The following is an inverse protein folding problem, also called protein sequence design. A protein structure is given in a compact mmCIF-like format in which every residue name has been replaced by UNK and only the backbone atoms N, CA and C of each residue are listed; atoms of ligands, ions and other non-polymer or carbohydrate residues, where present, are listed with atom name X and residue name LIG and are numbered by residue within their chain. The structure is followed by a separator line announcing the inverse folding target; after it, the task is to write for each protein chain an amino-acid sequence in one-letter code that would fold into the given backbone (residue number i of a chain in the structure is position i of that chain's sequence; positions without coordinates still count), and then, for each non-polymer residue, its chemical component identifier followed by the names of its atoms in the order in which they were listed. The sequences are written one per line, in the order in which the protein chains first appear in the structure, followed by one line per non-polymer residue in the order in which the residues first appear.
data_IF_640917137441
#
_entry.id   IF_640917137441
#
_cell.length_a   1.000
_cell.length_b   1.000
_cell.length_c   1.000
_cell.angle_alpha   90.00
_cell.angle_beta   90.00
_cell.angle_gamma   90.00
#
_symmetry.space_group_name_H-M   'P 1'
#
loop_
_entity.id
_entity.type
_entity.pdbx_description
1 polymer ?
#
# COMPACT_ATOMS: atom_id res chain seq x y z
N UNK A 1 -9.90 -5.55 -30.54
CA UNK A 1 -9.12 -6.31 -30.02
C UNK A 1 -9.00 -4.89 -29.15
N UNK A 2 -8.81 -5.02 -27.68
CA UNK A 2 -8.23 -3.75 -26.78
C UNK A 2 -7.08 -3.92 -26.48
N UNK A 3 -5.89 -3.46 -27.02
CA UNK A 3 -4.79 -3.50 -27.53
C UNK A 3 -4.39 -3.37 -25.66
N UNK A 4 -3.89 -5.12 -25.20
CA UNK A 4 -3.53 -4.85 -23.51
C UNK A 4 -2.57 -4.21 -22.98
N UNK A 5 -3.09 -3.58 -22.46
CA UNK A 5 -1.43 -2.18 -21.85
C UNK A 5 -0.52 -3.73 -21.53
N UNK A 6 0.72 -2.92 -22.12
CA UNK A 6 1.32 -4.30 -21.46
C UNK A 6 2.38 -3.47 -20.29
N UNK A 7 3.01 -4.42 -19.46
CA UNK A 7 4.19 -3.78 -18.32
C UNK A 7 5.01 -2.85 -19.00
N UNK A 8 6.30 -3.12 -19.89
CA UNK A 8 6.53 -2.47 -20.81
C UNK A 8 6.01 -0.59 -21.15
N UNK A 9 4.76 -0.65 -21.44
CA UNK A 9 3.76 0.93 -21.23
C UNK A 9 3.53 1.46 -20.34
N UNK A 10 3.45 0.67 -19.45
CA UNK A 10 2.79 0.86 -17.90
C UNK A 10 4.54 1.61 -17.29
N UNK A 11 5.58 1.01 -17.60
CA UNK A 11 6.95 1.63 -16.83
C UNK A 11 7.74 2.85 -17.70
N UNK A 12 7.44 3.24 -19.12
CA UNK A 12 7.27 4.14 -19.37
C UNK A 12 6.76 5.97 -19.16
N UNK A 13 5.58 5.05 -18.49
CA UNK A 13 4.81 6.97 -17.92
C UNK A 13 6.37 6.78 -16.77
N UNK A 14 6.00 8.38 -17.19
CA UNK A 14 7.12 9.11 -16.35
C UNK A 14 6.89 9.39 -14.67
N UNK A 15 5.84 9.81 -14.70
CA UNK A 15 5.11 9.67 -13.16
C UNK A 15 4.97 8.55 -12.04
N UNK A 16 4.90 7.92 -10.85
CA UNK A 16 4.46 7.01 -10.69
C UNK A 16 3.05 7.09 -10.33
N UNK A 17 2.52 8.28 -9.69
CA UNK A 17 1.30 8.44 -9.82
C UNK A 17 0.12 8.11 -10.84
N UNK A 18 0.52 8.80 -12.04
CA UNK A 18 0.40 8.11 -13.35
C UNK A 18 0.49 6.93 -13.69
N UNK A 19 1.29 6.30 -13.95
CA UNK A 19 1.48 4.80 -13.79
C UNK A 19 0.40 3.86 -12.79
N UNK A 20 0.25 4.12 -11.65
CA UNK A 20 -0.88 3.86 -11.14
C UNK A 20 -1.86 3.79 -11.36
N UNK A 21 -2.49 5.19 -11.95
CA UNK A 21 -3.86 6.04 -12.84
C UNK A 21 -3.82 4.41 -13.90
N UNK A 22 -2.94 4.28 -14.61
CA UNK A 22 -2.99 3.45 -15.67
C UNK A 22 -3.23 2.04 -15.86
N UNK A 23 -2.93 1.55 -14.50
CA UNK A 23 -3.44 0.44 -13.74
C UNK A 23 -4.71 -0.32 -14.48
N UNK A 24 -4.89 -1.23 -14.90
CA UNK A 24 -6.11 -1.92 -15.05
C UNK A 24 -7.10 -2.05 -13.76
N UNK A 25 -8.35 -1.75 -13.76
CA UNK A 25 -9.41 -1.82 -12.56
C UNK A 25 -9.11 -3.51 -12.17
N UNK A 26 -8.91 -4.33 -12.81
CA UNK A 26 -8.86 -5.87 -12.63
C UNK A 26 -7.80 -5.71 -11.42
N UNK A 27 -6.65 -5.04 -12.12
CA UNK A 27 -5.22 -5.16 -10.86
C UNK A 27 -5.13 -4.88 -9.49
N UNK A 28 -6.06 -3.04 -9.50
CA UNK A 28 -6.35 -2.53 -8.73
C UNK A 28 -7.06 -3.56 -7.81
N UNK A 29 -8.08 -4.21 -8.22
CA UNK A 29 -9.05 -5.29 -7.28
C UNK A 29 -8.50 -6.25 -6.34
N UNK A 30 -7.20 -6.79 -7.24
CA UNK A 30 -6.69 -7.75 -6.70
C UNK A 30 -5.54 -7.38 -5.60
N UNK A 31 -4.99 -5.96 -6.38
CA UNK A 31 -4.11 -5.67 -4.92
C UNK A 31 -4.84 -5.25 -3.78
N UNK A 32 -6.08 -4.31 -3.47
CA UNK A 32 -6.62 -4.31 -2.85
C UNK A 32 -7.43 -5.24 -1.89
N UNK A 33 -7.69 -6.85 -2.88
CA UNK A 33 -8.57 -7.50 -2.37
C UNK A 33 -7.12 -8.30 -1.29
N UNK A 34 -6.16 -8.41 -1.98
CA UNK A 34 -4.87 -9.05 -1.23
C UNK A 34 -4.67 -8.47 0.14
N UNK A 35 -4.37 -6.89 -0.05
CA UNK A 35 -4.13 -6.31 1.39
C UNK A 35 -5.68 -6.64 2.46
N UNK A 36 -6.74 -6.20 2.06
CA UNK A 36 -7.88 -6.78 2.73
C UNK A 36 -7.57 -7.94 3.29
N UNK A 37 -7.48 -9.15 3.03
CA UNK A 37 -7.12 -10.28 3.33
C UNK A 37 -5.64 -10.85 4.39
N UNK A 38 -4.91 -9.62 3.83
CA UNK A 38 -3.74 -9.67 4.93
C UNK A 38 -3.90 -9.00 5.92
N UNK A 39 -4.37 -7.95 5.98
CA UNK A 39 -4.67 -7.19 7.24
C UNK A 39 -5.91 -7.85 8.02
N UNK A 40 -6.95 -8.49 7.34
CA UNK A 40 -7.73 -9.05 8.10
C UNK A 40 -7.14 -10.56 9.12
N UNK A 41 -5.83 -10.88 8.39
CA UNK A 41 -5.16 -11.93 9.23
C UNK A 41 -4.45 -11.67 10.30
N UNK A 42 -3.86 -10.21 10.02
CA UNK A 42 -3.03 -9.54 10.79
C UNK A 42 -3.97 -9.22 11.98
N UNK A 43 -5.31 -9.27 11.85
CA UNK A 43 -6.62 -8.37 12.91
C UNK A 43 -6.33 -9.56 13.61
N UNK A 44 -6.86 -10.55 13.20
CA UNK A 44 -7.65 -11.50 13.91
C UNK A 44 -6.25 -12.77 14.36
N UNK A 45 -5.07 -11.91 14.70
CA UNK A 45 -4.27 -12.45 15.79
C UNK A 45 -4.77 -12.36 17.56
N UNK A 46 -4.38 -13.40 18.05
CA UNK A 46 -4.48 -13.80 19.35
C UNK A 46 -3.40 -13.28 20.31
N UNK A 47 -3.03 -13.04 21.23
CA UNK A 47 -3.49 -11.63 21.88
C UNK A 47 -3.65 -10.60 20.75
N UNK A 48 -4.93 -9.91 20.84
CA UNK A 48 -5.29 -8.94 19.87
C UNK A 48 -3.70 -7.35 20.48
N UNK A 49 -3.16 -6.60 19.66
CA UNK A 49 -2.53 -5.65 20.17
C UNK A 49 -2.71 -4.64 20.87
N UNK A 50 -4.62 -4.65 21.05
CA UNK A 50 -4.81 -4.25 22.36
C UNK A 50 -5.24 -4.61 23.75
N UNK A 51 -4.64 -5.80 23.47
CA UNK A 51 -5.22 -6.49 25.01
C UNK A 51 -4.02 -7.41 25.61
N UNK A 52 -2.53 -6.75 24.64
CA UNK A 52 -1.53 -7.20 25.39
C UNK A 52 -0.33 -8.05 24.05
N UNK A 53 -0.84 -8.22 22.86
CA UNK A 53 -0.41 -8.52 21.98
C UNK A 53 0.83 -7.22 21.44
N UNK A 54 1.98 -7.40 20.63
CA UNK A 54 2.93 -6.71 20.56
C UNK A 54 2.58 -6.11 19.32
N UNK A 55 2.37 -4.31 19.44
CA UNK A 55 1.84 -3.35 17.81
C UNK A 55 3.32 -4.01 16.82
N UNK A 56 2.80 -4.07 15.61
CA UNK A 56 3.95 -3.96 14.32
C UNK A 56 3.80 -5.33 14.64
N UNK A 57 3.77 -6.50 14.92
CA UNK A 57 4.03 -8.23 14.53
C UNK A 57 3.14 -8.58 13.91
N UNK A 58 3.21 -9.64 12.90
CA UNK A 58 2.34 -9.76 11.87
C UNK A 58 2.65 -11.36 12.18
N UNK A 59 1.52 -11.96 12.16
CA UNK A 59 1.72 -13.53 12.22
C UNK A 59 2.67 -14.35 11.42
N UNK A 60 2.62 -15.34 11.61
CA UNK A 60 3.23 -16.03 10.72
C UNK A 60 1.85 -16.72 9.90
N UNK A 61 2.26 -16.84 8.56
CA UNK A 61 1.45 -17.43 7.62
C UNK A 61 1.60 -18.50 7.22
N UNK A 62 2.60 -19.33 7.81
CA UNK A 62 2.60 -21.19 8.10
C UNK A 62 1.54 -21.07 9.38
N UNK A 63 1.36 -20.65 10.11
CA UNK A 63 0.42 -21.04 11.06
C UNK A 63 -1.29 -20.35 10.66
N UNK A 64 -1.05 -19.36 10.56
CA UNK A 64 -2.01 -19.36 10.09
C UNK A 64 -2.71 -19.65 8.98
N UNK A 65 -2.19 -20.80 8.10
CA UNK A 65 -2.57 -21.60 7.04
C UNK A 65 -2.50 -23.11 7.69
N UNK A 66 -3.11 -23.65 8.05
CA UNK A 66 -3.23 -24.67 8.44
C UNK A 66 -4.74 -25.45 8.99
N UNK A 67 -5.17 -26.34 8.19
CA UNK A 67 -6.56 -26.68 7.97
C UNK A 67 -7.41 -27.32 9.75
N UNK A 68 -7.74 -26.21 10.54
CA UNK A 68 -8.15 -26.14 11.38
C UNK A 68 -8.10 -25.10 12.78
N UNK A 69 -7.04 -24.31 12.65
CA UNK A 69 -6.93 -23.17 13.22
C UNK A 69 -6.45 -21.66 12.49
N UNK A 70 -6.07 -21.52 11.36
CA UNK A 70 -5.98 -20.36 10.86
C UNK A 70 -6.68 -20.29 10.14
N UNK A 71 -7.35 -18.58 9.77
CA UNK A 71 -7.85 -18.28 8.52
C UNK A 71 -7.58 -18.20 7.32
N UNK A 72 -6.97 -18.84 6.78
CA UNK A 72 -6.54 -18.96 5.68
C UNK A 72 -6.82 -20.78 4.92
N UNK A 73 -7.24 -20.97 4.06
CA UNK A 73 -7.79 -22.27 3.78
C UNK A 73 -7.02 -23.64 3.30
N UNK A 74 -5.72 -23.07 2.85
CA UNK A 74 -4.70 -23.24 2.35
C UNK A 74 -3.60 -23.10 3.10
N UNK A 75 -2.46 -24.40 2.71
CA UNK A 75 -1.02 -24.15 3.73
C UNK A 75 -0.50 -22.92 2.45
N UNK A 76 0.27 -21.70 3.27
CA UNK A 76 0.95 -20.99 2.75
C UNK A 76 2.81 -21.03 3.42
N UNK A 77 3.51 -21.70 2.33
CA UNK A 77 4.68 -22.56 3.01
C UNK A 77 5.83 -20.99 3.67
N UNK A 78 5.41 -19.81 3.20
CA UNK A 78 6.77 -18.88 3.19
C UNK A 78 5.67 -17.55 4.44
N UNK A 79 6.57 -16.93 5.26
CA UNK A 79 6.07 -15.74 6.13
C UNK A 79 6.23 -14.37 5.14
N UNK A 80 5.43 -13.89 5.37
CA UNK A 80 4.84 -12.23 5.20
C UNK A 80 6.33 -11.36 5.16
N UNK A 81 6.98 -11.28 6.61
CA UNK A 81 8.11 -10.18 6.90
C UNK A 81 9.61 -11.56 7.06
N UNK A 82 9.48 -12.56 7.33
CA UNK A 82 10.72 -13.55 7.06
C UNK A 82 10.76 -14.33 6.78
N UNK A 83 10.58 -14.86 5.28
CA UNK A 83 10.37 -16.10 4.45
C UNK A 83 11.56 -16.75 4.36
N UNK A 84 12.76 -16.66 4.97
CA UNK A 84 13.60 -17.68 4.89
C UNK A 84 14.48 -17.92 6.41
N UNK A 85 13.66 -17.03 7.64
CA UNK A 85 14.39 -17.39 8.73
C UNK A 85 15.24 -16.96 9.36
N UNK A 86 16.08 -16.06 8.50
CA UNK A 86 16.81 -14.62 8.73
C UNK A 86 17.21 -14.28 10.48
N UNK A 87 15.78 -14.15 11.27
CA UNK A 87 15.69 -13.80 12.23
C UNK A 87 15.59 -14.08 13.70
N UNK A 88 15.58 -15.84 13.60
CA UNK A 88 15.02 -16.22 14.72
C UNK A 88 16.43 -16.42 15.68
N UNK A 89 17.21 -16.44 15.31
CA UNK A 89 18.32 -16.23 16.37
C UNK A 89 18.98 -15.28 16.81
N UNK A 90 18.67 -13.91 16.96
CA UNK A 90 18.73 -12.34 17.34
C UNK A 90 18.13 -12.44 18.70
N UNK A 91 19.21 -11.56 19.68
CA UNK A 91 19.25 -11.79 20.98
C UNK A 91 18.29 -10.14 20.95
N UNK A 92 17.67 -10.71 22.49
CA UNK A 92 16.77 -9.24 22.88
C UNK A 92 17.12 -7.77 22.58
N UNK A 93 18.35 -7.71 22.85
CA UNK A 93 18.82 -7.04 22.72
C UNK A 93 18.86 -5.87 21.10
N UNK A 94 19.90 -6.97 20.28
CA UNK A 94 19.12 -6.64 19.03
C UNK A 94 18.32 -6.53 18.28
N UNK A 95 17.26 -6.74 18.69
CA UNK A 95 15.59 -6.64 18.32
C UNK A 95 15.50 -5.66 19.11
N UNK A 96 15.43 -5.28 20.29
CA UNK A 96 15.14 -3.76 20.50
C UNK A 96 15.92 -2.73 19.71
N UNK A 97 17.16 -2.70 19.49
CA UNK A 97 18.22 -1.47 18.62
C UNK A 97 17.37 -2.06 17.23
N UNK A 98 17.14 -2.74 16.46
CA UNK A 98 16.29 -2.88 15.46
C UNK A 98 15.27 -2.21 15.20
N UNK A 99 14.04 -2.42 16.19
CA UNK A 99 13.03 -1.55 16.31
C UNK A 99 13.08 0.38 16.05
N UNK A 100 14.36 0.33 17.02
CA UNK A 100 14.18 1.87 17.26
C UNK A 100 14.65 2.07 15.77
N UNK A 101 15.89 1.08 15.01
CA UNK A 101 16.51 1.62 13.77
C UNK A 101 15.06 2.12 12.46
N UNK A 102 14.05 1.14 12.77
CA UNK A 102 12.72 1.00 11.91
C UNK A 102 12.15 2.21 12.14
N UNK A 103 11.75 2.51 13.60
CA UNK A 103 10.66 3.39 13.74
C UNK A 103 11.76 4.64 13.10
N UNK A 104 12.54 5.17 13.46
CA UNK A 104 13.41 6.38 13.18
C UNK A 104 13.61 6.48 11.37
N UNK A 105 13.71 5.21 10.65
CA UNK A 105 13.83 4.69 9.07
C UNK A 105 12.46 5.15 8.74
N UNK A 106 11.40 4.72 9.21
CA UNK A 106 9.82 5.03 8.78
C UNK A 106 10.13 6.48 8.91
N UNK A 107 9.74 7.46 9.94
CA UNK A 107 9.52 8.57 10.51
C UNK A 107 10.35 8.96 8.93
N UNK A 108 11.77 9.16 8.82
CA UNK A 108 11.90 9.85 7.55
C UNK A 108 11.48 9.65 6.48
N UNK A 109 11.49 7.81 6.06
CA UNK A 109 10.43 7.45 4.96
C UNK A 109 9.14 8.41 4.69
N UNK A 110 8.81 8.56 5.44
CA UNK A 110 7.20 9.39 5.50
C UNK A 110 7.56 10.75 5.21
N UNK A 111 8.11 11.22 5.43
CA UNK A 111 8.73 12.94 5.07
C UNK A 111 9.49 12.64 3.50
N UNK A 112 10.03 11.67 3.23
CA UNK A 112 10.69 11.75 1.49
C UNK A 112 9.33 11.06 1.23
N UNK A 113 8.28 10.21 1.00
CA UNK A 113 7.34 9.74 0.67
C UNK A 113 6.32 11.20 0.18
N UNK A 114 6.13 12.31 1.33
CA UNK A 114 5.13 13.16 0.97
C UNK A 114 6.09 14.19 0.67
N UNK A 115 7.55 14.24 0.72
CA UNK A 115 8.13 15.05 -0.28
C UNK A 115 8.11 15.00 -1.68
N UNK A 116 8.04 14.19 -2.21
CA UNK A 116 8.22 13.68 -3.51
C UNK A 116 6.62 13.55 -4.10
N UNK A 117 5.74 13.23 -3.72
CA UNK A 117 4.32 13.60 -4.09
C UNK A 117 4.30 15.05 -4.18
N UNK A 118 4.76 15.94 -2.87
CA UNK A 118 4.91 17.18 -3.20
C UNK A 118 5.64 17.66 -4.51
N UNK A 119 6.71 17.32 -4.58
CA UNK A 119 7.48 17.80 -5.97
C UNK A 119 6.62 17.28 -7.07
N UNK A 120 5.77 16.05 -6.86
CA UNK A 120 5.36 16.03 -8.18
C UNK A 120 4.34 16.44 -8.60
N UNK A 121 3.25 17.11 -7.83
CA UNK A 121 2.70 18.45 -8.16
C UNK A 121 3.22 19.34 -8.31
N UNK A 122 4.40 19.63 -8.80
CA UNK A 122 4.86 21.09 -9.02
C UNK A 122 4.89 22.10 -7.89
N UNK A 123 5.17 21.76 -6.37
CA UNK A 123 5.59 22.50 -5.40
C UNK A 123 6.47 22.08 -5.16
N UNK A 124 7.92 23.46 -4.73
CA UNK A 124 8.89 23.41 -4.63
C UNK A 124 9.16 22.32 -3.31
N UNK A 125 10.32 21.62 -3.37
CA UNK A 125 10.31 21.08 -2.34
C UNK A 125 12.13 21.03 -2.62
N UNK A 126 13.14 21.62 -1.30
CA UNK A 126 14.85 21.92 -1.44
C UNK A 126 15.34 20.55 -1.62
N UNK A 127 16.16 20.47 -2.85
CA UNK A 127 16.87 19.39 -3.03
C UNK A 127 16.08 18.23 -4.01
N UNK A 128 14.95 18.63 -3.98
CA UNK A 128 13.69 17.48 -4.65
C UNK A 128 14.06 18.40 -6.80
N UNK A 129 14.25 19.70 -6.10
CA UNK A 129 13.97 20.78 -7.76
C UNK A 129 14.61 20.03 -8.81
N UNK A 130 16.15 19.99 -8.49
CA UNK A 130 17.09 19.64 -9.11
C UNK A 130 17.36 18.04 -9.19
N UNK A 131 16.40 17.21 -9.11
CA UNK A 131 15.75 15.76 -10.13
C UNK A 131 15.38 15.60 -10.75
N UNK A 132 14.87 16.43 -11.41
CA UNK A 132 13.76 16.23 -12.70
C UNK A 132 12.65 15.45 -12.65
N UNK A 133 12.21 15.31 -11.26
CA UNK A 133 11.08 14.35 -11.04
C UNK A 133 9.82 15.25 -12.24
N UNK A 134 9.47 14.30 -12.69
CA UNK A 134 7.58 13.99 -13.77
C UNK A 134 6.50 14.39 -12.58
N UNK A 135 5.89 15.97 -13.54
CA UNK A 135 4.80 16.28 -13.02
C UNK A 135 3.74 14.96 -13.25
N UNK A 136 3.12 14.82 -12.09
CA UNK A 136 2.20 13.71 -12.02
C UNK A 136 0.85 14.78 -12.48
N UNK A 137 0.09 13.99 -13.04
CA UNK A 137 -1.43 14.35 -13.82
C UNK A 137 -2.69 13.86 -12.96
N UNK A 138 -2.55 12.89 -12.41
CA UNK A 138 -3.05 11.89 -11.74
C UNK A 138 -3.43 12.30 -10.60
N UNK A 139 -4.39 11.79 -9.38
CA UNK A 139 -4.55 12.67 -8.01
C UNK A 139 -4.45 11.08 -7.49
N UNK A 140 -2.67 11.37 -6.31
CA UNK A 140 -2.13 10.61 -5.40
C UNK A 140 -3.12 9.91 -4.43
N UNK A 141 -4.31 10.73 -3.77
CA UNK A 141 -5.07 10.01 -3.43
C UNK A 141 -6.46 9.45 -3.69
N UNK A 142 -6.33 9.31 -5.13
CA UNK A 142 -7.51 8.85 -5.88
C UNK A 142 -6.91 7.04 -5.95
N UNK A 143 -7.53 6.65 -5.44
CA UNK A 143 -7.37 4.76 -5.82
C UNK A 143 -8.17 4.26 -6.80
N UNK A 144 -9.43 4.80 -7.10
CA UNK A 144 -9.87 4.43 -8.51
C UNK A 144 -9.79 5.90 -9.10
N UNK A 145 -10.02 5.86 -10.40
CA UNK A 145 -10.08 6.98 -11.80
C UNK A 145 -10.78 6.56 -12.45
N UNK A 146 -11.29 8.01 -13.42
CA UNK A 146 -12.15 7.72 -14.54
C UNK A 146 -11.82 6.13 -15.66
N UNK A 147 -11.04 5.70 -15.31
CA UNK A 147 -10.58 3.98 -16.06
C UNK A 147 -11.42 3.12 -15.26
N UNK A 148 -12.27 3.21 -13.84
CA UNK A 148 -12.18 2.20 -13.41
C UNK A 148 -13.83 3.06 -13.11
N UNK A 149 -14.51 3.64 -13.68
CA UNK A 149 -15.96 4.15 -14.20
C UNK A 149 -16.82 2.71 -13.88
N UNK A 150 -16.81 2.02 -14.73
CA UNK A 150 -17.32 0.51 -14.30
C UNK A 150 -17.46 -0.34 -13.12
N UNK A 151 -17.38 -0.03 -12.01
CA UNK A 151 -17.06 -0.57 -11.03
C UNK A 151 -18.72 0.57 -10.35
N UNK A 152 -19.34 -0.66 -9.48
CA UNK A 152 -20.76 0.21 -8.89
C UNK A 152 -20.15 1.29 -7.75
N UNK A 153 -20.67 2.50 -7.64
CA UNK A 153 -20.57 3.48 -6.82
C UNK A 153 -19.52 4.38 -7.39
N UNK A 154 -18.23 3.87 -7.89
CA UNK A 154 -17.18 4.59 -8.41
C UNK A 154 -17.67 5.95 -9.53
N UNK A 155 -18.37 5.62 -10.65
CA UNK A 155 -19.22 6.69 -11.02
C UNK A 155 -19.69 7.80 -10.41
N UNK A 156 -20.34 7.87 -9.28
CA UNK A 156 -21.16 8.63 -8.39
C UNK A 156 -19.74 9.50 -7.73
N UNK A 157 -18.77 8.67 -6.80
CA UNK A 157 -17.99 9.18 -6.74
C UNK A 157 -17.06 10.16 -7.38
N UNK A 158 -16.87 9.90 -8.93
CA UNK A 158 -16.44 10.81 -9.66
C UNK A 158 -16.84 12.00 -9.63
N UNK A 159 -18.29 11.97 -10.06
CA UNK A 159 -19.09 12.88 -10.00
C UNK A 159 -18.91 13.49 -8.55
N UNK A 160 -18.76 13.36 -7.33
CA UNK A 160 -18.34 14.12 -6.47
C UNK A 160 -17.54 15.37 -6.44
N UNK A 161 -17.85 16.92 -6.73
CA UNK A 161 -17.29 17.76 -6.50
C UNK A 161 -17.21 18.19 -4.86
N UNK A 162 -15.64 19.11 -4.49
CA UNK A 162 -15.92 19.08 -3.15
C UNK A 162 -16.05 20.79 -2.65
N UNK A 163 -16.16 21.19 -4.07
CA UNK A 163 -17.10 22.97 -4.12
C UNK A 163 -18.35 22.44 -4.46
N UNK A 164 -19.16 21.12 -4.25
CA UNK A 164 -20.46 21.12 -4.22
C UNK A 164 -21.00 20.44 -3.49
N UNK A 165 -20.06 20.59 -2.18
CA UNK A 165 -20.52 20.49 -0.69
C UNK A 165 -20.85 21.09 0.22
N UNK A 166 -22.18 21.10 0.56
CA UNK A 166 -22.87 22.18 1.36
C UNK A 166 -23.81 23.63 0.46
N UNK A 167 -23.75 23.56 -1.00
CA UNK A 167 -24.62 23.89 -1.89
C UNK A 167 -26.03 23.58 -1.75
N UNK A 168 -27.02 23.80 -1.55
CA UNK A 168 -28.11 23.46 -1.81
C UNK A 168 -28.13 22.81 -2.94
N UNK A 169 -29.25 21.81 -3.17
CA UNK A 169 -29.43 20.99 -4.42
C UNK A 169 -30.28 21.35 -5.72
#
# INVERSE_FOLDING_TARGET
AATALSYGDLSAIPAPVDQWAAVPTAGKLQILGTIAVLEFVGETMEPHYMRGGKPGFYPSLKDAAGGGKGNIPHPVPLDLYDPFGFFEGDSEEKKARGRNVEINNGRAAMLGIFGLICASKGLIVPGLDSLGIAQATAEPMSYFGPNDAGLPFVENMLKFDIASFGQPQ
#
